data_IF_925737094403
#
_entry.id   IF_925737094403
#
_cell.length_a   1.000
_cell.length_b   1.000
_cell.length_c   1.000
_cell.angle_alpha   90.00
_cell.angle_beta   90.00
_cell.angle_gamma   90.00
#
_symmetry.space_group_name_H-M   'P 1'
#
loop_
_entity.id
_entity.type
_entity.pdbx_description
1 polymer ?
#
# COMPACT_ATOMS: atom_id res chain seq x y z
N UNK A 1 -13.82 -13.62 -2.43
CA UNK A 1 -13.53 -12.67 -2.02
C UNK A 1 -12.40 -12.37 -1.07
N UNK A 2 -11.87 -13.54 -0.94
CA UNK A 2 -10.39 -13.55 0.24
C UNK A 2 -8.76 -13.24 -0.86
N UNK A 3 -9.17 -13.59 -2.24
CA UNK A 3 -8.14 -13.38 -3.29
C UNK A 3 -8.02 -11.81 -3.78
N UNK A 4 -9.23 -11.71 -3.96
CA UNK A 4 -9.07 -10.36 -4.53
C UNK A 4 -9.04 -9.49 -3.03
N UNK A 5 -9.31 -8.90 -2.10
CA UNK A 5 -8.78 -8.75 -1.29
C UNK A 5 -7.54 -8.18 -0.65
N UNK A 6 -6.97 -9.77 -0.69
CA UNK A 6 -5.73 -10.38 -0.94
C UNK A 6 -4.71 -9.36 -1.93
N UNK A 7 -5.05 -9.47 -3.08
CA UNK A 7 -4.29 -8.56 -4.34
C UNK A 7 -4.57 -7.23 -3.94
N UNK A 8 -5.83 -6.83 -3.76
CA UNK A 8 -5.21 -5.28 -3.55
C UNK A 8 -4.75 -4.82 -2.10
N UNK A 9 -4.68 -5.99 -1.67
CA UNK A 9 -4.03 -5.60 -0.41
C UNK A 9 -2.57 -5.13 -0.03
N UNK A 10 -1.99 -6.29 -0.96
CA UNK A 10 -0.79 -6.61 -1.06
C UNK A 10 0.10 -5.40 -2.08
N UNK A 11 -1.18 -5.24 -3.31
CA UNK A 11 -0.82 -3.95 -4.07
C UNK A 11 -0.31 -2.30 -3.32
N UNK A 12 -1.65 -2.21 -2.32
CA UNK A 12 -1.57 -0.76 -1.74
C UNK A 12 -0.87 -0.78 -0.54
N UNK A 13 0.06 -1.98 -0.03
CA UNK A 13 0.63 -1.76 0.63
C UNK A 13 1.89 -1.53 0.27
N UNK A 14 2.76 -2.42 -0.66
CA UNK A 14 4.03 -1.75 -1.08
C UNK A 14 4.03 -0.49 -2.02
N UNK A 15 2.56 0.09 -2.47
CA UNK A 15 2.65 1.21 -2.86
C UNK A 15 3.44 2.27 -1.82
N UNK A 16 2.13 1.81 -0.73
CA UNK A 16 2.62 2.72 1.02
C UNK A 16 4.38 2.60 1.53
N UNK A 17 4.89 1.47 1.12
CA UNK A 17 5.94 1.84 1.78
C UNK A 17 7.13 2.08 0.68
N UNK A 18 6.77 1.58 -0.27
CA UNK A 18 7.97 2.61 -1.21
C UNK A 18 7.50 4.14 -1.66
N UNK A 19 6.34 4.69 -1.34
CA UNK A 19 5.90 5.78 -1.14
C UNK A 19 6.55 6.77 -0.23
N UNK A 20 7.13 5.71 1.09
CA UNK A 20 7.31 6.81 2.02
C UNK A 20 8.90 6.24 1.92
N UNK A 21 9.87 5.37 1.48
CA UNK A 21 10.76 5.04 0.98
C UNK A 21 11.48 6.47 0.07
N UNK A 22 10.96 7.17 -0.81
CA UNK A 22 10.95 7.86 -1.46
C UNK A 22 11.29 9.07 -0.98
N UNK A 23 10.25 9.04 0.01
CA UNK A 23 10.09 10.48 0.92
C UNK A 23 10.99 10.16 1.80
N UNK A 24 11.24 9.33 2.57
CA UNK A 24 12.37 9.94 3.44
C UNK A 24 13.69 9.91 2.67
N UNK A 25 13.90 9.08 1.52
CA UNK A 25 15.01 9.07 0.98
C UNK A 25 15.58 10.42 0.46
N UNK A 26 14.31 11.42 -0.21
CA UNK A 26 14.28 12.54 -0.82
C UNK A 26 15.05 13.49 0.46
N UNK A 27 13.92 13.75 1.44
CA UNK A 27 13.89 14.31 2.76
C UNK A 27 15.23 14.32 3.34
N UNK A 28 15.87 12.95 3.46
CA UNK A 28 17.31 12.63 4.34
C UNK A 28 18.53 14.00 3.39
N UNK A 29 18.11 13.77 1.99
CA UNK A 29 19.20 14.17 1.00
C UNK A 29 19.16 15.58 0.70
N UNK A 30 18.16 15.99 0.65
CA UNK A 30 18.06 17.36 0.92
C UNK A 30 18.16 18.21 2.35
N UNK A 31 18.43 17.79 3.16
CA UNK A 31 19.41 18.02 4.23
C UNK A 31 18.18 18.38 5.49
N UNK A 32 18.48 17.93 6.67
CA UNK A 32 18.14 18.28 7.74
C UNK A 32 16.42 18.63 7.96
N UNK A 33 15.63 17.82 7.10
CA UNK A 33 14.40 17.92 7.56
C UNK A 33 13.90 17.79 8.43
N UNK A 34 13.12 18.53 9.63
CA UNK A 34 12.30 18.54 10.75
C UNK A 34 11.59 17.10 10.94
N UNK A 35 11.51 16.43 11.88
CA UNK A 35 11.20 15.04 12.03
C UNK A 35 9.72 15.33 11.94
N UNK A 36 8.82 16.60 12.37
CA UNK A 36 7.58 16.96 12.28
C UNK A 36 6.78 16.94 10.84
N UNK A 37 8.00 17.81 10.07
CA UNK A 37 7.86 17.35 8.46
C UNK A 37 7.51 16.67 8.03
N UNK A 38 8.41 15.50 8.05
CA UNK A 38 8.82 14.32 7.78
C UNK A 38 7.29 13.42 7.68
N UNK A 39 7.08 13.41 9.27
CA UNK A 39 6.04 12.93 9.38
C UNK A 39 4.58 13.19 8.91
N UNK A 40 4.58 15.08 9.27
CA UNK A 40 2.98 15.50 8.62
C UNK A 40 3.46 15.28 6.98
N UNK A 41 4.33 15.10 6.18
CA UNK A 41 4.12 14.75 4.79
C UNK A 41 3.96 13.25 4.41
N UNK A 42 4.70 12.27 5.16
CA UNK A 42 4.61 11.17 4.93
C UNK A 42 2.96 10.49 5.58
N UNK A 43 2.36 11.07 6.62
CA UNK A 43 1.26 10.96 6.89
C UNK A 43 0.15 11.59 5.65
N UNK A 44 0.38 12.74 5.78
CA UNK A 44 -0.52 13.44 4.29
C UNK A 44 -0.76 12.47 2.71
N UNK A 45 0.79 12.53 2.66
CA UNK A 45 1.42 11.01 1.00
C UNK A 45 0.24 9.68 1.30
N UNK A 46 0.66 9.15 2.97
CA UNK A 46 -0.11 8.21 2.79
C UNK A 46 -1.93 8.08 2.60
N UNK A 47 -2.25 8.80 3.41
CA UNK A 47 -3.86 9.43 3.26
C UNK A 47 -4.18 9.58 1.97
N UNK A 48 -3.42 10.44 1.31
CA UNK A 48 -3.47 10.38 -0.39
C UNK A 48 -3.58 9.27 -0.88
N UNK A 49 -2.99 8.62 -0.60
CA UNK A 49 -2.44 7.02 -1.53
C UNK A 49 -3.77 6.40 -0.84
N UNK A 50 -4.26 6.15 0.18
CA UNK A 50 -5.77 5.62 1.04
C UNK A 50 -6.96 5.83 0.23
N UNK A 51 -7.03 7.26 0.30
CA UNK A 51 -8.35 7.57 -0.40
C UNK A 51 -8.52 7.12 -1.50
N UNK A 52 -6.96 7.65 -2.50
CA UNK A 52 -7.34 7.19 -3.77
C UNK A 52 -7.50 5.60 -4.10
N UNK A 53 -6.50 4.38 -3.17
CA UNK A 53 -7.16 3.18 -3.33
C UNK A 53 -8.49 2.99 -2.80
N UNK A 54 -9.38 3.85 -1.77
CA UNK A 54 -10.71 3.17 -1.57
C UNK A 54 -11.32 3.10 -2.98
N UNK A 55 -11.08 4.89 -3.40
CA UNK A 55 -11.57 5.46 -4.23
C UNK A 55 -11.75 4.29 -5.79
N UNK A 56 -10.68 3.85 -5.85
CA UNK A 56 -10.37 3.35 -7.17
C UNK A 56 -10.58 1.77 -6.63
N UNK A 57 -10.33 1.14 -6.61
CA UNK A 57 -11.05 0.13 -5.82
C UNK A 57 -12.70 -0.12 -5.70
N UNK A 58 -13.22 0.60 -5.15
CA UNK A 58 -14.58 0.89 -4.82
C UNK A 58 -15.24 0.93 -6.24
N UNK A 59 -14.92 2.12 -7.31
CA UNK A 59 -15.17 2.32 -8.84
C UNK A 59 -14.76 1.09 -9.67
N UNK A 60 -13.76 1.02 -9.66
CA UNK A 60 -13.57 -0.42 -10.74
C UNK A 60 -14.08 -1.63 -10.30
N UNK A 61 -13.98 -2.14 -8.81
CA UNK A 61 -15.01 -3.32 -8.09
C UNK A 61 -16.64 -3.04 -8.47
N UNK A 62 -17.03 -2.03 -8.79
CA UNK A 62 -18.30 -1.55 -8.62
C UNK A 62 -18.79 -1.75 -9.91
N UNK A 63 -17.86 -1.18 -11.01
CA UNK A 63 -18.10 -1.50 -12.30
C UNK A 63 -18.44 -3.11 -13.12
N UNK A 64 -16.83 -3.12 -12.73
CA UNK A 64 -16.98 -5.09 -13.23
C UNK A 64 -17.79 -5.40 -12.83
N UNK A 65 -18.35 -5.92 -11.25
CA UNK A 65 -19.41 -6.59 -10.43
C UNK A 65 -20.55 -5.92 -10.92
N UNK A 66 -21.38 -4.73 -11.61
CA UNK A 66 -22.72 -4.37 -12.01
C UNK A 66 -22.84 -4.78 -13.44
N UNK A 67 -21.14 -4.96 -14.39
CA UNK A 67 -21.35 -5.71 -15.50
C UNK A 67 -21.72 -7.09 -15.69
N UNK A 68 -20.93 -8.00 -14.68
CA UNK A 68 -21.22 -9.38 -14.81
C UNK A 68 -22.49 -9.60 -14.19
N UNK A 69 -23.06 -8.94 -13.04
CA UNK A 69 -24.56 -9.09 -12.73
C UNK A 69 -25.61 -9.01 -14.06
N UNK A 70 -25.58 -7.92 -14.93
CA UNK A 70 -25.94 -7.41 -15.87
C UNK A 70 -25.85 -8.58 -17.15
N UNK A 71 -24.69 -9.42 -17.42
CA UNK A 71 -24.41 -10.29 -18.56
C UNK A 71 -25.24 -11.43 -18.02
N UNK A 72 -25.46 -11.71 -16.69
CA UNK A 72 -26.31 -12.95 -15.74
C UNK A 72 -28.08 -12.37 -16.08
N UNK A 73 -28.17 -11.13 -16.38
CA UNK A 73 -29.65 -10.80 -16.49
C UNK A 73 -29.98 -11.48 -17.99
N UNK A 74 -28.70 -11.69 -18.84
CA UNK A 74 -29.07 -10.93 -20.10
C UNK A 74 -29.19 -13.16 -20.48
N UNK A 75 -28.56 -13.31 -19.86
CA UNK A 75 -28.20 -14.97 -20.09
C UNK A 75 -29.31 -15.44 -19.59
N UNK A 76 -30.26 -15.24 -18.19
CA UNK A 76 -31.24 -15.99 -17.36
C UNK A 76 -32.48 -15.48 -17.71
N UNK A 77 -33.04 -14.36 -18.38
CA UNK A 77 -34.10 -13.68 -18.57
C UNK A 77 -34.62 -13.18 -17.32
N UNK A 78 -33.79 -13.50 -16.17
CA UNK A 78 -34.26 -13.02 -14.50
C UNK A 78 -33.81 -11.29 -14.57
N UNK A 79 -34.43 -10.38 -13.05
CA UNK A 79 -34.43 -9.97 -12.65
C UNK A 79 -33.66 -10.26 -11.46
N UNK A 80 -32.42 -9.73 -10.80
CA UNK A 80 -31.30 -9.74 -10.48
C UNK A 80 -31.53 -8.61 -9.25
N UNK A 81 -31.65 -7.37 -9.56
CA UNK A 81 -32.57 -6.53 -8.35
C UNK A 81 -32.12 -6.73 -7.27
N UNK A 82 -31.84 -5.82 -6.43
CA UNK A 82 -32.30 -6.11 -4.81
C UNK A 82 -32.14 -7.73 -4.21
N UNK A 83 -31.90 -8.75 -5.06
CA UNK A 83 -31.99 -9.86 -4.54
C UNK A 83 -30.30 -9.90 -3.82
N UNK A 84 -30.12 -10.97 -2.31
CA UNK A 84 -29.34 -11.36 -1.75
C UNK A 84 -28.02 -11.61 -2.34
N UNK A 85 -27.93 -11.52 -3.64
CA UNK A 85 -26.63 -11.47 -4.93
C UNK A 85 -26.24 -9.92 -4.92
N UNK A 86 -27.32 -9.24 -5.42
CA UNK A 86 -26.81 -7.90 -5.51
C UNK A 86 -26.52 -7.30 -3.86
N UNK A 87 -27.12 -7.69 -2.75
CA UNK A 87 -27.10 -6.83 -2.00
C UNK A 87 -25.71 -7.64 -1.26
N UNK A 88 -25.16 -8.76 -1.52
CA UNK A 88 -23.90 -9.30 -0.84
C UNK A 88 -22.34 -8.92 -1.80
N UNK A 89 -23.24 -8.53 -3.42
CA UNK A 89 -21.59 -8.30 -3.91
C UNK A 89 -21.51 -6.75 -3.96
N UNK A 90 -22.31 -5.76 -3.42
CA UNK A 90 -22.26 -4.53 -2.92
C UNK A 90 -21.30 -4.39 -1.45
N UNK A 91 -21.64 -5.13 -0.75
CA UNK A 91 -20.96 -5.07 0.68
C UNK A 91 -19.57 -5.24 0.39
N UNK A 92 -19.59 -6.70 -0.75
CA UNK A 92 -18.17 -6.54 -0.87
C UNK A 92 -16.78 -6.01 -1.52
N UNK A 93 -17.46 -5.14 -2.15
CA UNK A 93 -16.91 -4.32 -2.92
C UNK A 93 -16.47 -3.15 -2.28
N UNK A 94 -17.08 -3.02 -1.34
CA UNK A 94 -17.06 -2.00 0.28
C UNK A 94 -16.34 -2.61 0.89
N UNK A 95 -16.33 -3.90 1.32
CA UNK A 95 -15.06 -4.28 2.16
C UNK A 95 -13.62 -4.68 1.29
N UNK A 96 -13.87 -4.55 -0.03
CA UNK A 96 -12.34 -4.60 -0.50
C UNK A 96 -11.77 -3.63 -0.58
N UNK A 97 -12.52 -2.10 -0.54
CA UNK A 97 -12.19 -0.79 -0.92
C UNK A 97 -11.88 -0.39 0.54
N UNK A 98 -12.23 -1.06 1.35
CA UNK A 98 -11.64 -0.47 2.52
C UNK A 98 -10.31 -1.03 3.13
N UNK A 99 -10.37 -2.40 2.89
CA UNK A 99 -8.99 -3.07 2.60
C UNK A 99 -8.00 -2.88 1.71
N UNK A 100 -8.04 -2.43 1.12
CA UNK A 100 -7.28 -1.21 0.02
C UNK A 100 -6.87 -0.36 0.70
N UNK A 101 -7.69 0.75 0.97
CA UNK A 101 -7.26 1.69 1.40
C UNK A 101 -6.53 1.67 3.03
N UNK A 102 -6.91 0.71 4.04
CA UNK A 102 -5.96 0.51 5.03
C UNK A 102 -4.55 -0.36 4.89
N UNK A 103 -4.21 -1.02 3.69
CA UNK A 103 -3.26 -1.60 3.96
C UNK A 103 -1.66 -0.33 3.50
N UNK A 104 -2.00 0.97 2.65
CA UNK A 104 -0.66 1.72 2.64
C UNK A 104 -0.88 2.63 4.22
N UNK A 105 -1.61 2.97 4.74
CA UNK A 105 -2.32 4.02 6.16
C UNK A 105 -1.11 2.38 6.89
N UNK A 106 -1.72 1.37 7.02
CA UNK A 106 -0.68 0.61 7.99
C UNK A 106 0.99 0.72 7.98
N UNK A 107 1.11 0.09 6.63
CA UNK A 107 2.15 0.32 6.23
C UNK A 107 3.35 1.27 5.86
N UNK A 108 2.92 2.24 6.18
CA UNK A 108 3.64 4.50 6.25
C UNK A 108 3.20 4.44 7.58
N UNK A 109 2.61 4.16 8.70
CA UNK A 109 2.81 4.17 10.13
C UNK A 109 3.74 3.59 10.54
N UNK A 110 3.96 2.12 10.38
CA UNK A 110 5.74 1.39 10.69
C UNK A 110 6.61 1.69 10.30
N UNK A 111 6.37 2.45 8.67
CA UNK A 111 7.64 2.79 7.88
C UNK A 111 8.05 3.84 9.30
N UNK A 112 6.97 4.90 9.24
CA UNK A 112 7.26 6.28 10.04
C UNK A 112 7.61 5.93 11.48
N UNK A 113 6.94 5.19 11.97
CA UNK A 113 7.64 4.92 13.76
C UNK A 113 8.75 5.23 13.96
N UNK A 114 10.17 5.22 13.54
CA UNK A 114 11.14 5.56 13.79
C UNK A 114 11.30 7.26 14.24
N UNK A 115 10.55 8.20 12.77
CA UNK A 115 10.50 9.60 13.28
C UNK A 115 9.48 9.91 14.09
N UNK A 116 8.44 8.99 14.71
CA UNK A 116 7.77 9.50 16.18
C UNK A 116 8.42 9.60 16.98
N UNK A 117 9.23 8.53 17.24
CA UNK A 117 10.36 8.57 18.17
C UNK A 117 11.45 9.70 17.95
N UNK A 118 11.93 10.47 16.86
CA UNK A 118 12.78 11.26 17.18
C UNK A 118 12.14 12.87 16.77
N UNK A 119 10.56 12.83 16.76
CA UNK A 119 9.72 13.85 16.85
C UNK A 119 9.62 13.78 18.66
N UNK A 120 9.93 13.03 19.56
CA UNK A 120 10.17 13.26 20.99
C UNK A 120 11.48 13.54 21.56
N UNK A 121 12.47 13.67 20.70
CA UNK A 121 13.87 13.91 20.66
C UNK A 121 14.49 12.50 21.18
N UNK A 122 13.62 11.56 21.47
CA UNK A 122 14.48 9.68 21.94
C UNK A 122 16.01 10.00 21.01
N UNK A 123 15.21 9.62 19.76
CA UNK A 123 16.66 9.22 19.02
C UNK A 123 17.06 10.88 17.91
N UNK A 124 18.34 10.99 17.40
CA UNK A 124 18.28 11.34 16.36
C UNK A 124 17.79 11.37 15.05
N UNK A 125 17.98 12.68 14.41
CA UNK A 125 17.13 12.20 12.90
C UNK A 125 18.09 11.03 11.94
N UNK A 126 19.16 11.01 11.99
CA UNK A 126 20.25 9.79 11.27
C UNK A 126 19.66 8.74 11.90
N UNK A 127 19.36 8.21 12.57
CA UNK A 127 18.84 7.31 13.32
C UNK A 127 17.57 7.10 12.69
N UNK A 128 16.73 8.03 13.14
CA UNK A 128 15.11 7.66 12.48
C UNK A 128 15.47 7.25 10.95
N UNK A 129 16.21 7.60 10.22
CA UNK A 129 16.52 7.24 9.05
C UNK A 129 17.05 5.99 8.64
N UNK A 130 18.14 5.52 9.29
CA UNK A 130 18.45 4.42 9.55
C UNK A 130 17.35 3.18 10.19
N UNK A 131 16.79 3.29 11.15
CA UNK A 131 15.83 2.55 11.52
C UNK A 131 14.80 2.51 10.38
N UNK A 132 14.38 3.48 9.93
CA UNK A 132 12.63 3.77 8.76
C UNK A 132 13.33 2.56 7.82
N UNK A 133 14.49 3.31 7.05
CA UNK A 133 15.24 2.51 6.43
C UNK A 133 15.21 0.58 6.49
N UNK A 134 15.86 -0.04 7.50
CA UNK A 134 15.32 -1.29 7.68
C UNK A 134 14.15 -1.54 7.94
N UNK A 135 13.09 -1.11 8.60
CA UNK A 135 11.51 -1.60 9.05
C UNK A 135 11.03 -1.53 7.20
N UNK A 136 11.43 -0.46 6.46
CA UNK A 136 10.93 -0.71 5.26
C UNK A 136 11.56 -2.04 4.04
N UNK A 137 12.87 -1.76 4.40
CA UNK A 137 13.42 -2.91 4.05
C UNK A 137 12.81 -4.57 4.28
N UNK A 138 12.49 -4.84 5.34
CA UNK A 138 12.33 -5.65 6.00
C UNK A 138 10.46 -5.81 5.35
N UNK A 139 9.61 -4.95 5.80
CA UNK A 139 8.49 -5.13 5.16
C UNK A 139 8.30 -5.27 3.76
N UNK A 140 9.33 -4.17 2.21
CA UNK A 140 9.46 -5.10 1.38
C UNK A 140 9.70 -6.72 1.25
N UNK A 141 10.57 -7.21 1.54
CA UNK A 141 10.95 -8.36 1.77
C UNK A 141 9.54 -8.95 1.90
N UNK A 142 9.19 -9.03 3.54
CA UNK A 142 7.68 -9.62 3.79
C UNK A 142 6.97 -9.96 3.03
N UNK A 143 6.66 -8.70 2.68
CA UNK A 143 5.21 -8.50 1.21
C UNK A 143 5.84 -9.47 0.39
N UNK A 144 7.07 -9.16 -0.51
CA UNK A 144 7.89 -10.26 -1.36
C UNK A 144 7.67 -11.42 -1.48
N UNK A 145 8.08 -11.66 -0.03
CA UNK A 145 8.29 -13.50 -0.01
C UNK A 145 6.57 -13.74 0.57
N UNK A 146 5.66 -13.36 0.90
CA UNK A 146 4.35 -13.51 0.93
C UNK A 146 3.68 -13.36 -0.51
N UNK A 147 3.71 -12.60 -1.32
CA UNK A 147 3.52 -13.08 -2.87
C UNK A 147 4.13 -14.17 -3.75
N UNK A 148 5.23 -14.35 -2.87
CA UNK A 148 5.91 -15.55 -3.91
C UNK A 148 5.48 -16.91 -2.89
N UNK A 149 5.16 -17.02 -1.99
CA UNK A 149 4.25 -18.13 -1.03
C UNK A 149 2.72 -18.39 -2.07
N UNK A 150 1.97 -17.30 -2.02
CA UNK A 150 0.80 -16.88 -2.32
C UNK A 150 0.81 -17.98 -4.10
N UNK A 151 1.65 -17.09 -4.79
CA UNK A 151 1.64 -17.57 -6.22
C UNK A 151 2.14 -19.01 -6.40
N UNK A 152 3.01 -19.40 -5.95
CA UNK A 152 3.44 -20.85 -5.78
C UNK A 152 4.74 -21.05 -6.36
N UNK A 153 5.40 -19.67 -6.38
CA UNK A 153 6.57 -19.51 -7.05
C UNK A 153 7.80 -19.26 -5.72
N UNK A 154 8.76 -19.54 -6.04
CA UNK A 154 9.77 -19.27 -5.04
C UNK A 154 9.64 -17.99 -4.03
N UNK A 155 9.33 -18.30 -2.69
CA UNK A 155 9.05 -17.47 -1.53
C UNK A 155 10.29 -16.24 -1.67
N UNK A 156 11.60 -16.69 -1.78
CA UNK A 156 12.90 -15.80 -1.43
C UNK A 156 13.34 -14.85 -3.09
N UNK A 157 12.94 -15.52 -4.19
CA UNK A 157 13.16 -15.01 -5.09
C UNK A 157 12.00 -13.96 -4.95
N UNK A 158 11.43 -13.98 -5.00
CA UNK A 158 10.22 -12.57 -4.50
C UNK A 158 10.13 -11.46 -3.44
N UNK A 159 10.87 -12.29 -2.57
CA UNK A 159 11.20 -11.43 -1.58
C UNK A 159 12.40 -10.38 -1.92
N UNK A 160 13.19 -11.32 -2.50
CA UNK A 160 14.76 -10.38 -2.99
C UNK A 160 14.74 -9.35 -4.50
N UNK A 161 13.63 -9.74 -4.97
CA UNK A 161 12.97 -9.02 -6.35
C UNK A 161 12.42 -7.48 -5.74
N UNK A 162 12.11 -7.49 -4.54
CA UNK A 162 10.94 -6.58 -4.14
C UNK A 162 11.84 -5.36 -2.45
N UNK A 163 13.08 -5.82 -2.68
CA UNK A 163 13.67 -5.33 -2.31
C UNK A 163 14.95 -4.58 -3.06
N UNK A 164 14.82 -5.59 -4.18
CA UNK A 164 15.68 -4.48 -5.88
C UNK A 164 15.25 -3.62 -5.76
N UNK A 165 13.87 -3.85 -5.95
CA UNK A 165 12.86 -2.55 -6.37
C UNK A 165 13.00 -1.42 -5.37
N UNK A 166 12.86 -1.75 -4.29
CA UNK A 166 12.95 -0.53 -3.04
C UNK A 166 14.65 0.02 -3.43
N UNK A 167 15.13 -0.31 -3.37
CA UNK A 167 16.84 0.06 -3.67
C UNK A 167 16.44 0.88 -4.57
N UNK A 168 16.28 0.20 -6.35
CA UNK A 168 16.31 0.78 -7.00
C UNK A 168 15.74 2.37 -6.95
N UNK A 169 14.16 2.57 -6.57
CA UNK A 169 13.17 3.60 -6.21
C UNK A 169 14.26 4.46 -5.38
N UNK A 170 14.94 4.24 -4.30
CA UNK A 170 15.38 4.60 -3.46
C UNK A 170 16.86 5.90 -4.30
N UNK A 171 17.48 4.55 -4.58
CA UNK A 171 18.45 5.52 -5.46
C UNK A 171 18.11 6.41 -6.72
N UNK A 172 17.11 5.77 -7.55
CA UNK A 172 16.59 6.95 -8.32
C UNK A 172 15.91 8.48 -7.56
N UNK A 173 15.30 8.15 -6.90
CA UNK A 173 14.88 9.41 -5.52
C UNK A 173 15.96 10.07 -5.35
N UNK A 174 17.05 9.71 -4.90
CA UNK A 174 18.80 10.09 -4.25
C UNK A 174 19.05 11.12 -5.18
N UNK A 175 19.41 10.51 -6.61
CA UNK A 175 19.36 11.07 -7.85
C UNK A 175 18.54 12.28 -8.01
N UNK A 176 17.68 12.22 -7.97
CA UNK A 176 16.74 13.51 -8.88
C UNK A 176 16.65 14.58 -7.46
N UNK A 177 16.72 14.43 -6.50
CA UNK A 177 17.13 15.10 -5.22
C UNK A 177 18.31 15.67 -4.71
N UNK A 178 19.35 15.00 -5.16
CA UNK A 178 20.33 15.65 -4.88
C UNK A 178 20.98 16.41 -5.86
#
# INVERSE_FOLDING_TARGET
MGEIARRYFVMNAFDGVLAILGLIAGTHIAGNVNPKIVLGSGLGLSLTISISGFSGAYIVERAERSRKLREIKKALFIDVNETLLDKATNLSVILIAFINAAAPLVTSILALAPYILASFNIITLMQAFIFSLLVILIMLFTLGYYLGRITGRSPLKYGLITLIIGLVVGFLVMILTG
#
